data_IF_189916778825
#
_entry.id   IF_189916778825
#
_cell.length_a   1.000
_cell.length_b   1.000
_cell.length_c   1.000
_cell.angle_alpha   90.00
_cell.angle_beta   90.00
_cell.angle_gamma   90.00
#
_symmetry.space_group_name_H-M   'P 1'
#
loop_
_entity.id
_entity.type
_entity.pdbx_description
1 polymer ?
#
# COMPACT_ATOMS: atom_id res chain seq x y z
N UNK A 1 -2.77 -26.37 -0.48
CA UNK A 1 -1.98 -25.00 0.48
C UNK A 1 -2.55 -24.68 1.59
N UNK A 2 -2.34 -24.63 2.89
CA UNK A 2 -3.40 -23.85 4.23
C UNK A 2 -3.06 -22.42 3.20
N UNK A 3 -4.29 -21.80 3.65
CA UNK A 3 -3.91 -20.27 3.02
C UNK A 3 -3.42 -19.34 4.18
N UNK A 4 -2.88 -19.76 5.34
CA UNK A 4 -2.41 -19.30 6.22
C UNK A 4 -0.83 -19.22 6.33
N UNK A 5 -0.35 -20.53 5.54
CA UNK A 5 0.68 -21.08 5.00
C UNK A 5 1.40 -19.62 4.03
N UNK A 6 0.65 -19.64 2.80
CA UNK A 6 0.56 -18.34 2.08
C UNK A 6 0.66 -17.19 2.09
N UNK A 7 -0.41 -16.70 3.00
CA UNK A 7 -0.20 -15.21 3.78
C UNK A 7 0.80 -14.95 4.42
N UNK A 8 1.58 -16.04 5.29
CA UNK A 8 2.70 -15.93 6.18
C UNK A 8 3.99 -15.77 5.09
N UNK A 9 3.90 -16.13 4.23
CA UNK A 9 4.91 -16.65 3.40
C UNK A 9 4.97 -14.95 2.54
N UNK A 10 4.14 -14.80 1.97
CA UNK A 10 3.46 -13.12 0.90
C UNK A 10 3.97 -12.48 2.30
N UNK A 11 3.61 -12.34 3.33
CA UNK A 11 3.76 -11.28 4.53
C UNK A 11 5.16 -10.72 4.82
N UNK A 12 5.77 -12.62 5.10
CA UNK A 12 7.35 -12.04 4.95
C UNK A 12 8.40 -11.48 3.93
N UNK A 13 8.08 -11.92 2.90
CA UNK A 13 8.36 -11.54 1.51
C UNK A 13 7.98 -9.84 1.57
N UNK A 14 7.07 -9.72 1.58
CA UNK A 14 6.98 -8.38 1.48
C UNK A 14 7.21 -7.07 2.51
N UNK A 15 7.52 -7.38 3.72
CA UNK A 15 8.06 -6.97 5.11
C UNK A 15 9.72 -6.95 4.84
N UNK A 16 10.31 -7.94 4.37
CA UNK A 16 11.62 -8.06 4.50
C UNK A 16 12.15 -7.62 3.06
N UNK A 17 11.00 -6.69 2.28
CA UNK A 17 11.52 -6.04 0.79
C UNK A 17 11.22 -4.54 1.56
N UNK A 18 10.65 -4.40 2.02
CA UNK A 18 10.28 -3.15 2.78
C UNK A 18 11.30 -2.60 3.46
N UNK A 19 11.69 -3.94 4.41
CA UNK A 19 12.89 -3.71 5.11
C UNK A 19 14.53 -3.36 4.62
N UNK A 20 14.90 -3.81 3.39
CA UNK A 20 15.51 -3.97 2.92
C UNK A 20 15.96 -2.69 2.10
N UNK A 21 14.41 -2.49 1.24
CA UNK A 21 14.11 -0.78 0.36
C UNK A 21 14.34 0.48 0.83
N UNK A 22 14.06 0.18 2.54
CA UNK A 22 14.17 1.35 3.45
C UNK A 22 13.07 2.29 3.34
N UNK A 23 11.67 1.70 2.85
CA UNK A 23 10.27 2.68 2.19
C UNK A 23 9.64 2.52 3.47
N UNK A 24 10.11 1.97 4.68
CA UNK A 24 9.79 2.36 6.32
C UNK A 24 10.09 3.71 6.51
N UNK A 25 11.46 4.56 6.06
CA UNK A 25 11.72 6.34 6.37
C UNK A 25 10.47 6.59 6.08
N UNK A 26 10.07 7.78 6.31
CA UNK A 26 9.33 8.85 5.73
C UNK A 26 10.15 9.91 5.20
N UNK A 27 11.20 9.96 4.90
CA UNK A 27 11.80 11.05 4.78
C UNK A 27 12.08 10.47 3.38
N UNK A 28 12.09 9.26 2.72
CA UNK A 28 12.16 8.43 1.33
C UNK A 28 10.88 9.32 0.73
N UNK A 29 9.55 9.09 1.08
CA UNK A 29 8.68 9.89 0.71
C UNK A 29 8.53 11.51 0.30
N UNK A 30 9.00 12.25 1.70
CA UNK A 30 9.07 13.65 1.35
C UNK A 30 10.37 14.16 0.28
N UNK A 31 11.26 13.24 0.32
CA UNK A 31 12.08 13.76 -0.63
C UNK A 31 12.15 13.56 -1.95
N UNK A 32 11.35 12.12 -2.49
CA UNK A 32 10.43 11.95 -3.51
C UNK A 32 9.31 12.81 -3.80
N UNK A 33 9.16 13.70 -3.01
CA UNK A 33 8.10 14.85 -3.47
C UNK A 33 8.76 15.95 -3.59
N UNK A 34 10.04 16.07 -3.00
CA UNK A 34 10.74 17.86 -2.78
C UNK A 34 11.34 17.99 -4.29
N UNK A 35 10.68 18.33 -5.00
CA UNK A 35 11.13 18.90 -6.35
C UNK A 35 11.98 19.96 -6.73
N UNK A 36 11.52 20.65 -5.67
CA UNK A 36 12.59 22.28 -5.77
C UNK A 36 14.17 21.67 -4.97
N UNK A 37 14.01 21.01 -3.87
CA UNK A 37 14.75 20.56 -2.85
C UNK A 37 16.38 19.24 -3.14
N UNK A 38 16.17 18.66 -2.01
CA UNK A 38 17.02 17.53 -2.26
C UNK A 38 16.34 15.93 -2.52
N UNK A 39 15.86 15.92 -4.15
CA UNK A 39 14.84 15.47 -4.98
C UNK A 39 15.72 14.20 -4.03
N UNK A 40 15.21 13.20 -4.40
CA UNK A 40 15.88 11.64 -4.16
C UNK A 40 14.69 10.17 -5.08
N UNK A 41 15.15 10.25 -6.52
CA UNK A 41 14.42 8.83 -7.49
C UNK A 41 14.40 7.88 -6.49
N UNK A 42 14.71 7.40 -5.03
CA UNK A 42 14.83 5.99 -5.01
C UNK A 42 13.12 5.41 -4.69
N UNK A 43 12.10 5.87 -4.49
CA UNK A 43 10.94 5.51 -4.50
C UNK A 43 10.47 5.29 -6.03
N UNK A 44 10.80 5.76 -6.94
CA UNK A 44 10.36 5.57 -8.18
C UNK A 44 10.89 4.76 -8.94
N UNK A 45 11.81 4.05 -8.21
CA UNK A 45 12.97 2.59 -8.09
C UNK A 45 12.20 1.23 -7.51
N UNK A 46 11.62 1.94 -6.61
CA UNK A 46 11.06 0.65 -5.91
C UNK A 46 9.87 1.08 -6.09
N UNK A 47 8.87 1.66 -6.63
CA UNK A 47 7.47 1.57 -7.00
C UNK A 47 7.44 1.45 -8.63
N UNK A 48 8.26 1.26 -9.50
CA UNK A 48 8.96 0.74 -10.80
C UNK A 48 9.00 -0.94 -10.68
N UNK A 49 9.59 -1.10 -9.69
CA UNK A 49 9.86 -2.75 -9.62
C UNK A 49 8.82 -3.13 -8.66
N UNK A 50 7.71 -2.62 -7.89
CA UNK A 50 6.72 -3.55 -7.19
C UNK A 50 5.55 -3.27 -8.66
N UNK A 51 5.46 -2.22 -9.32
CA UNK A 51 4.35 -2.72 -10.58
C UNK A 51 4.77 -3.33 -11.80
N UNK A 52 6.01 -3.01 -12.10
CA UNK A 52 6.03 -4.05 -13.50
C UNK A 52 6.00 -5.83 -12.94
N UNK A 53 5.79 -6.41 -11.48
CA UNK A 53 5.57 -7.81 -11.45
C UNK A 53 3.97 -7.75 -11.16
N UNK A 54 3.56 -6.56 -10.60
CA UNK A 54 2.01 -6.71 -10.23
C UNK A 54 1.11 -6.45 -11.99
N UNK A 55 1.58 -5.84 -13.10
CA UNK A 55 1.25 -5.94 -13.97
C UNK A 55 1.23 -7.10 -14.52
N UNK A 56 2.42 -7.97 -14.71
CA UNK A 56 2.42 -9.40 -14.95
C UNK A 56 1.22 -10.17 -14.61
N UNK A 57 1.31 -9.95 -13.00
CA UNK A 57 0.43 -10.76 -12.49
C UNK A 57 -0.64 -10.26 -12.87
N UNK A 58 -1.41 -9.04 -13.34
CA UNK A 58 -2.80 -9.12 -13.52
C UNK A 58 -2.67 -9.26 -15.10
N UNK A 59 -1.71 -9.75 -16.19
CA UNK A 59 -2.14 -10.21 -17.48
C UNK A 59 -2.00 -11.88 -17.06
N UNK A 60 -1.29 -12.57 -16.47
CA UNK A 60 -1.18 -13.87 -16.16
C UNK A 60 -2.55 -14.37 -15.32
N UNK A 61 -3.38 -13.33 -14.36
CA UNK A 61 -4.19 -13.67 -13.96
C UNK A 61 -5.70 -13.70 -14.74
N UNK A 62 -5.68 -12.96 -15.49
CA UNK A 62 -6.56 -13.08 -16.97
C UNK A 62 -6.76 -14.81 -17.48
N UNK A 63 -5.49 -15.08 -17.37
CA UNK A 63 -5.98 -16.50 -18.06
C UNK A 63 -5.83 -17.60 -16.96
N UNK A 64 -5.49 -17.36 -15.73
CA UNK A 64 -6.03 -18.52 -14.75
C UNK A 64 -7.93 -18.39 -14.17
N UNK A 65 -8.32 -19.54 -14.31
CA UNK A 65 -9.70 -19.67 -13.82
C UNK A 65 -9.86 -19.54 -12.32
N UNK A 66 -9.19 -19.74 -11.62
CA UNK A 66 -9.30 -19.56 -10.16
C UNK A 66 -7.84 -19.30 -9.30
N UNK A 67 -7.64 -18.54 -8.52
CA UNK A 67 -6.64 -18.13 -7.56
C UNK A 67 -5.92 -19.84 -6.96
N UNK A 68 -4.71 -19.54 -6.93
CA UNK A 68 -3.78 -20.61 -6.10
C UNK A 68 -4.51 -20.93 -4.70
N UNK A 69 -5.28 -20.29 -3.83
CA UNK A 69 -5.44 -20.19 -2.80
C UNK A 69 -6.49 -20.32 -1.94
N UNK A 70 -7.32 -19.56 -3.05
CA UNK A 70 -9.15 -19.54 -2.74
C UNK A 70 -9.83 -20.32 -3.84
N UNK A 71 -11.22 -20.39 -4.05
CA UNK A 71 -11.97 -20.93 -4.92
C UNK A 71 -12.23 -19.82 -6.26
N UNK A 72 -11.88 -18.11 -5.67
CA UNK A 72 -12.62 -17.61 -6.95
C UNK A 72 -11.45 -16.46 -6.30
N UNK A 73 -11.26 -15.53 -7.77
CA UNK A 73 -10.58 -13.78 -7.71
C UNK A 73 -11.69 -12.91 -7.15
N UNK A 74 -11.28 -12.56 -6.32
CA UNK A 74 -12.10 -10.92 -5.72
C UNK A 74 -11.47 -10.15 -5.97
N UNK A 75 -11.77 -9.90 -7.44
CA UNK A 75 -11.99 -8.40 -8.01
C UNK A 75 -12.78 -7.34 -8.31
N UNK A 76 -12.61 -6.13 -7.70
CA UNK A 76 -13.40 -5.03 -7.85
C UNK A 76 -13.82 -4.76 -9.64
N UNK A 77 -14.61 -4.89 -9.82
CA UNK A 77 -15.60 -4.63 -10.45
C UNK A 77 -14.77 -2.94 -10.95
N UNK A 78 -14.23 -2.85 -12.40
CA UNK A 78 -14.14 -2.11 -12.70
C UNK A 78 -15.16 -0.45 -12.76
N UNK A 79 -14.90 0.35 -11.68
CA UNK A 79 -15.35 1.47 -11.45
C UNK A 79 -14.91 2.16 -12.66
N UNK A 80 -15.70 3.15 -13.51
CA UNK A 80 -15.61 4.28 -14.11
C UNK A 80 -14.84 5.59 -12.69
N UNK A 81 -13.56 6.26 -13.28
CA UNK A 81 -12.99 7.25 -12.19
C UNK A 81 -14.17 7.91 -12.05
N UNK A 82 -14.83 8.42 -10.60
CA UNK A 82 -16.09 8.73 -10.27
C UNK A 82 -15.22 10.14 -9.45
N UNK A 83 -16.04 11.25 -8.98
CA UNK A 83 -15.76 11.96 -8.40
C UNK A 83 -15.33 11.73 -7.00
N UNK A 84 -16.49 10.77 -6.11
CA UNK A 84 -15.81 10.28 -5.24
C UNK A 84 -14.34 9.19 -4.85
N UNK A 85 -14.26 8.26 -5.61
CA UNK A 85 -12.62 8.15 -6.17
C UNK A 85 -11.48 9.42 -5.98
N UNK A 86 -11.83 10.21 -6.94
CA UNK A 86 -11.12 11.62 -7.43
C UNK A 86 -10.31 11.84 -5.80
N UNK A 87 -11.66 12.63 -5.28
CA UNK A 87 -11.48 12.98 -4.16
C UNK A 87 -11.00 12.51 -2.82
N UNK A 88 -11.65 11.39 -2.89
CA UNK A 88 -10.91 10.10 -2.21
C UNK A 88 -9.30 10.07 -1.97
N UNK A 89 -9.27 9.98 -3.56
CA UNK A 89 -7.68 9.53 -4.26
C UNK A 89 -7.01 10.87 -3.47
N UNK A 90 -6.75 12.25 -4.25
CA UNK A 90 -6.56 13.56 -3.70
C UNK A 90 -6.40 13.27 -2.03
N UNK A 91 -7.18 13.65 -1.65
CA UNK A 91 -7.52 13.44 0.20
C UNK A 91 -5.92 12.77 0.64
N UNK A 92 -6.63 11.59 0.12
CA UNK A 92 -5.28 10.36 0.92
C UNK A 92 -4.02 10.53 0.11
N UNK A 93 -4.10 11.18 -1.18
CA UNK A 93 -2.12 11.76 -1.22
C UNK A 93 -2.06 12.36 -0.63
N UNK A 94 -2.81 13.67 -0.47
CA UNK A 94 -2.18 14.77 0.94
C UNK A 94 -1.59 14.57 1.89
N UNK A 95 -2.80 13.11 2.85
CA UNK A 95 -2.25 12.92 3.53
C UNK A 95 -0.94 11.79 3.86
N UNK A 96 -0.72 10.98 2.86
CA UNK A 96 0.65 10.34 2.85
C UNK A 96 1.65 11.07 2.62
N UNK A 97 1.59 12.72 1.84
CA UNK A 97 2.62 12.95 1.34
C UNK A 97 2.97 13.79 2.77
N UNK A 98 1.81 14.58 3.25
CA UNK A 98 2.08 14.81 4.77
C UNK A 98 2.95 14.07 5.56
N UNK A 99 2.60 12.81 6.04
CA UNK A 99 2.58 11.74 6.91
C UNK A 99 4.53 11.28 6.67
N UNK A 100 4.16 11.12 5.06
CA UNK A 100 5.60 10.34 4.98
C UNK A 100 5.29 8.64 4.60
N UNK A 101 4.20 8.54 5.02
CA UNK A 101 4.03 6.73 5.27
C UNK A 101 2.78 5.62 4.95
N UNK A 102 3.11 5.44 3.88
CA UNK A 102 1.98 4.47 3.26
C UNK A 102 1.38 3.34 4.44
N UNK A 103 0.16 3.20 3.84
CA UNK A 103 -0.31 1.92 4.86
C UNK A 103 0.65 1.00 5.17
N UNK A 104 1.30 0.44 3.84
CA UNK A 104 1.77 -0.91 4.46
C UNK A 104 3.37 -0.75 5.29
N UNK A 105 3.96 0.61 4.58
CA UNK A 105 4.94 0.77 5.80
C UNK A 105 4.31 0.82 7.00
N UNK A 106 3.35 1.71 7.54
CA UNK A 106 2.76 2.16 8.84
C UNK A 106 2.87 0.51 9.45
N UNK A 107 2.33 -0.44 8.66
CA UNK A 107 1.95 -1.77 10.14
C UNK A 107 3.22 -2.29 10.11
N UNK A 108 4.28 -2.48 9.18
CA UNK A 108 5.65 -2.81 9.11
C UNK A 108 6.22 -1.85 10.51
N UNK A 109 5.93 -0.97 10.45
CA UNK A 109 6.89 -0.02 11.50
C UNK A 109 6.25 0.04 12.76
N UNK A 110 5.07 -0.36 12.94
CA UNK A 110 4.70 -0.83 13.86
C UNK A 110 5.48 -1.91 15.42
N UNK A 111 6.07 -2.59 14.68
CA UNK A 111 7.36 -3.51 14.71
C UNK A 111 8.72 -3.06 15.27
N UNK A 112 9.01 -1.81 13.95
CA UNK A 112 10.22 -1.45 13.87
C UNK A 112 10.66 0.35 15.31
N UNK A 113 9.11 1.19 14.69
CA UNK A 113 9.20 2.19 14.82
C UNK A 113 8.01 2.95 15.65
N UNK A 114 7.41 2.13 16.82
CA UNK A 114 6.27 2.22 17.11
C UNK A 114 5.53 3.74 17.25
N UNK A 115 6.20 4.33 17.67
CA UNK A 115 5.49 6.08 18.27
C UNK A 115 4.31 6.80 17.18
N UNK A 116 5.66 6.51 16.47
CA UNK A 116 4.60 7.40 15.01
C UNK A 116 3.86 6.94 13.82
N UNK A 117 4.12 5.43 14.01
CA UNK A 117 2.96 4.48 13.03
C UNK A 117 1.96 4.01 13.74
N UNK A 118 1.63 4.07 15.35
CA UNK A 118 0.73 4.19 16.08
C UNK A 118 -0.29 4.76 15.95
N UNK A 119 0.20 5.93 15.73
CA UNK A 119 -0.76 7.38 15.12
C UNK A 119 -1.36 7.21 13.97
N UNK A 120 -0.44 6.93 12.73
CA UNK A 120 -0.96 7.05 11.60
C UNK A 120 -1.95 5.62 11.26
N UNK A 121 -1.86 4.77 11.72
CA UNK A 121 -2.39 3.25 12.02
C UNK A 121 -3.70 3.58 12.56
N UNK A 122 -3.94 4.53 13.67
CA UNK A 122 -5.02 4.86 14.21
C UNK A 122 -5.98 5.46 13.84
N UNK A 123 -5.52 6.52 13.17
CA UNK A 123 -5.62 8.06 12.10
C UNK A 123 -6.63 6.65 10.89
N UNK A 124 -5.98 6.11 10.32
CA UNK A 124 -6.13 5.47 8.93
C UNK A 124 -7.56 4.30 9.46
N UNK A 125 -7.15 3.47 10.94
CA UNK A 125 -8.27 2.89 10.79
C UNK A 125 -9.42 3.62 11.33
N UNK A 126 -9.40 4.96 11.96
CA UNK A 126 -10.77 6.01 12.75
C UNK A 126 -11.14 5.92 11.33
N UNK A 127 -10.54 6.75 10.38
CA UNK A 127 -11.31 6.67 9.00
C UNK A 127 -12.16 5.80 8.43
N UNK A 128 -11.63 4.31 8.21
CA UNK A 128 -12.37 3.26 7.77
C UNK A 128 -13.30 2.88 8.26
N UNK A 129 -13.66 3.23 9.84
CA UNK A 129 -14.48 2.53 10.81
C UNK A 129 -15.43 3.94 9.95
N UNK A 130 -15.12 5.17 10.50
CA UNK A 130 -16.16 6.53 10.24
C UNK A 130 -16.84 6.12 8.66
N UNK A 131 -15.98 6.08 8.01
CA UNK A 131 -16.46 5.73 6.46
C UNK A 131 -17.24 4.32 6.34
N UNK A 132 -17.34 3.46 7.22
CA UNK A 132 -17.95 2.82 7.04
C UNK A 132 -19.05 2.46 7.75
N UNK A 133 -19.21 3.52 9.08
CA UNK A 133 -20.46 4.02 9.59
C UNK A 133 -21.35 4.81 8.69
N UNK A 134 -20.82 5.64 7.85
CA UNK A 134 -21.68 6.99 7.62
C UNK A 134 -22.07 6.14 5.71
N UNK A 135 -21.79 5.26 5.22
CA UNK A 135 -22.23 4.39 4.21
C UNK A 135 -23.02 3.42 4.43
N UNK A 136 -23.28 3.09 5.98
CA UNK A 136 -24.22 1.89 6.34
C UNK A 136 -25.71 2.23 5.97
#
# INVERSE_FOLDING_TARGET
MNRAGVALIAGLLFGTGLAFSGMADPQRVQSFLDLFGNWDPTLAFVMGGAMIPMAIAWVIQRRLDKPFADAHFDLPGTSRIDGKLASGAVLFGMGWGISGLCPGPALADLALAPGKAVIVVLAMLGGMIAHRVATR
#
